data_IF_736310158171
#
_entry.id   IF_736310158171
#
_cell.length_a   1.000
_cell.length_b   1.000
_cell.length_c   1.000
_cell.angle_alpha   90.00
_cell.angle_beta   90.00
_cell.angle_gamma   90.00
#
_symmetry.space_group_name_H-M   'P 1'
#
loop_
_entity.id
_entity.type
_entity.pdbx_description
1 polymer ?
#
# COMPACT_ATOMS: atom_id res chain seq x y z
N UNK A 1 -20.43 -12.81 24.69
CA UNK A 1 -19.35 -13.61 23.49
C UNK A 1 -18.40 -12.64 23.44
N UNK A 2 -16.83 -13.30 23.90
CA UNK A 2 -15.65 -12.24 23.42
C UNK A 2 -15.71 -12.28 22.05
N UNK A 3 -15.38 -11.75 21.37
CA UNK A 3 -14.53 -11.45 20.10
C UNK A 3 -13.54 -12.01 19.97
N UNK A 4 -13.28 -13.36 19.30
CA UNK A 4 -12.04 -14.11 19.48
C UNK A 4 -11.43 -13.23 18.23
N UNK A 5 -9.96 -12.93 18.50
CA UNK A 5 -9.02 -12.11 18.17
C UNK A 5 -8.30 -12.95 16.89
N UNK A 6 -7.78 -12.83 15.87
CA UNK A 6 -7.80 -13.92 14.81
C UNK A 6 -6.38 -13.26 14.44
N UNK A 7 -5.03 -13.43 14.89
CA UNK A 7 -4.07 -13.15 13.96
C UNK A 7 -4.32 -13.80 12.18
N UNK A 8 -4.37 -13.04 11.52
CA UNK A 8 -3.61 -13.35 9.65
C UNK A 8 -2.68 -12.59 9.12
N UNK A 9 -1.74 -13.72 8.74
CA UNK A 9 -0.15 -13.44 8.05
C UNK A 9 -0.48 -12.95 6.71
N UNK A 10 -0.36 -12.00 6.11
CA UNK A 10 -0.45 -11.44 4.55
C UNK A 10 0.75 -12.08 3.91
N UNK A 11 0.48 -12.98 2.95
CA UNK A 11 1.06 -13.72 2.10
C UNK A 11 2.52 -12.61 1.48
N UNK A 12 4.10 -12.61 1.10
CA UNK A 12 4.53 -11.69 0.97
C UNK A 12 4.38 -11.19 -0.44
N UNK A 13 4.55 -10.17 -0.90
CA UNK A 13 4.42 -9.40 -1.62
C UNK A 13 4.91 -10.19 -3.39
N UNK A 14 4.96 -9.95 -4.58
CA UNK A 14 5.97 -10.33 -5.54
C UNK A 14 7.47 -9.85 -5.27
N UNK A 15 8.61 -10.43 -5.36
CA UNK A 15 9.84 -10.16 -4.88
C UNK A 15 10.36 -9.33 -5.81
N UNK A 16 9.85 -9.54 -7.78
CA UNK A 16 10.33 -8.98 -8.44
C UNK A 16 9.57 -7.33 -8.45
N UNK A 17 8.73 -6.85 -7.89
CA UNK A 17 7.72 -5.77 -7.68
C UNK A 17 8.73 -5.14 -6.82
N UNK A 18 8.97 -5.77 -5.22
CA UNK A 18 9.78 -5.21 -4.12
C UNK A 18 10.73 -5.15 -4.41
N UNK A 19 11.65 -5.48 -5.48
CA UNK A 19 12.95 -5.39 -5.95
C UNK A 19 12.83 -3.88 -6.57
N UNK A 20 11.78 -3.84 -7.52
CA UNK A 20 11.77 -2.69 -8.68
C UNK A 20 11.43 -1.46 -7.76
N UNK A 21 10.47 -2.02 -6.80
CA UNK A 21 10.39 -0.65 -5.69
C UNK A 21 11.32 0.20 -4.85
N UNK A 22 12.02 -0.80 -4.43
CA UNK A 22 12.91 -0.77 -3.68
C UNK A 22 14.11 0.09 -4.61
N UNK A 23 14.55 -0.49 -5.53
CA UNK A 23 15.71 0.45 -6.41
C UNK A 23 15.14 2.04 -6.99
N UNK A 24 13.44 1.92 -7.62
CA UNK A 24 12.88 3.20 -7.73
C UNK A 24 13.04 4.23 -6.50
N UNK A 25 12.31 3.56 -5.12
CA UNK A 25 11.84 4.27 -3.94
C UNK A 25 12.84 4.67 -3.20
N UNK A 26 14.13 4.00 -3.61
CA UNK A 26 15.18 4.03 -2.07
C UNK A 26 14.98 3.30 -0.55
N UNK A 27 13.69 2.48 -0.77
CA UNK A 27 12.99 2.64 0.53
C UNK A 27 13.51 0.88 0.78
N UNK A 28 13.30 0.53 1.91
CA UNK A 28 14.16 -1.06 2.97
C UNK A 28 12.68 -1.50 2.11
N UNK A 29 13.77 -3.15 2.05
CA UNK A 29 12.73 -4.10 1.47
C UNK A 29 11.78 -4.72 1.65
N UNK A 30 11.57 -4.04 3.26
CA UNK A 30 10.65 -4.55 3.89
C UNK A 30 9.37 -3.58 4.18
N UNK A 31 9.29 -2.34 3.44
CA UNK A 31 8.22 -1.34 3.19
C UNK A 31 8.05 -1.68 1.85
N UNK A 32 9.22 -1.92 1.07
CA UNK A 32 8.72 -2.05 -0.48
C UNK A 32 7.45 -3.17 -0.28
N UNK A 33 7.54 -4.09 0.56
CA UNK A 33 6.71 -5.51 0.67
C UNK A 33 5.40 -5.23 0.90
N UNK A 34 5.60 -4.30 2.07
CA UNK A 34 4.30 -3.57 2.49
C UNK A 34 3.41 -3.26 1.58
N UNK A 35 3.66 -2.08 0.64
CA UNK A 35 3.95 -1.88 -0.26
C UNK A 35 2.66 -2.77 -1.36
N UNK A 36 3.55 -3.66 -1.99
CA UNK A 36 2.92 -5.03 -2.55
C UNK A 36 2.55 -5.28 -2.31
N UNK A 37 1.95 -5.51 -0.97
CA UNK A 37 0.76 -6.57 -0.14
C UNK A 37 -0.46 -5.24 0.18
N UNK A 38 -0.26 -4.03 -0.53
CA UNK A 38 -1.31 -2.77 -0.42
C UNK A 38 -1.71 -2.57 -2.15
N UNK A 39 -1.59 -3.78 -3.12
CA UNK A 39 -1.34 -3.29 -4.40
C UNK A 39 -0.72 -1.99 -4.94
N UNK A 40 0.00 -1.65 -4.42
CA UNK A 40 1.00 -0.38 -4.57
C UNK A 40 2.08 -1.24 -5.70
N UNK A 41 2.40 -1.09 -6.91
CA UNK A 41 3.12 -1.87 -7.70
C UNK A 41 4.61 -1.14 -8.72
N UNK A 42 4.19 0.55 -8.70
CA UNK A 42 4.89 1.30 -9.13
C UNK A 42 5.10 2.64 -8.41
N UNK A 43 6.33 3.12 -8.84
CA UNK A 43 6.84 4.69 -8.08
C UNK A 43 5.77 5.23 -8.11
N UNK A 44 4.56 5.51 -9.05
CA UNK A 44 3.73 6.79 -9.00
C UNK A 44 2.25 6.56 -8.13
N UNK A 45 2.38 5.12 -7.81
CA UNK A 45 1.16 4.63 -6.69
C UNK A 45 2.15 4.99 -5.62
N UNK A 46 3.24 4.87 -5.28
CA UNK A 46 3.82 4.78 -3.90
C UNK A 46 3.64 6.59 -3.73
N UNK A 47 4.24 7.16 -4.50
CA UNK A 47 4.67 8.45 -4.65
C UNK A 47 3.48 9.49 -4.39
N UNK A 48 1.55 8.80 -4.43
CA UNK A 48 0.41 9.35 -4.54
C UNK A 48 0.55 9.14 -3.22
N UNK A 49 0.81 7.63 -2.45
CA UNK A 49 0.39 7.11 -1.14
C UNK A 49 1.08 7.75 -0.60
N UNK A 50 2.48 8.44 -0.52
CA UNK A 50 2.95 8.91 0.46
C UNK A 50 2.59 10.17 0.68
N UNK A 51 2.61 10.95 -0.19
CA UNK A 51 2.32 12.14 -0.28
C UNK A 51 0.83 12.98 -1.51
N UNK A 52 -0.48 12.30 -0.39
CA UNK A 52 -1.57 12.57 -0.88
C UNK A 52 -1.89 13.63 -1.23
N UNK A 53 -2.71 14.21 -2.45
CA UNK A 53 -2.83 16.46 -2.25
C UNK A 53 -4.02 16.05 -2.06
N UNK A 54 -4.76 17.34 -1.44
CA UNK A 54 -5.83 17.85 -1.10
C UNK A 54 -6.70 17.33 -2.28
N UNK A 55 -6.74 17.60 -3.68
CA UNK A 55 -7.21 17.50 -4.88
C UNK A 55 -7.59 15.84 -5.01
N UNK A 56 -6.50 14.82 -4.57
CA UNK A 56 -6.93 13.21 -4.10
C UNK A 56 -8.27 12.88 -3.51
N UNK A 57 -8.17 13.35 -2.80
CA UNK A 57 -9.77 13.17 -1.67
C UNK A 57 -11.46 13.18 -2.81
N UNK A 58 -11.55 11.84 -2.28
CA UNK A 58 -13.10 11.59 -2.74
C UNK A 58 -13.91 12.61 -2.16
N UNK A 59 -14.62 13.14 -3.09
CA UNK A 59 -15.67 14.08 -2.45
C UNK A 59 -16.85 13.45 -1.73
N UNK A 60 -17.06 13.79 -0.37
CA UNK A 60 -17.73 12.81 0.59
C UNK A 60 -19.09 12.67 0.34
N UNK A 61 -19.89 13.55 -0.63
CA UNK A 61 -21.45 13.35 -1.34
C UNK A 61 -21.10 12.77 -2.26
N UNK A 62 -20.07 12.09 -2.81
CA UNK A 62 -20.25 10.78 -3.94
C UNK A 62 -20.21 9.62 -3.60
N UNK A 63 -19.27 9.18 -2.10
CA UNK A 63 -19.46 8.09 -1.85
C UNK A 63 -21.04 7.34 -1.64
N UNK A 64 -21.27 6.60 -2.16
CA UNK A 64 -22.54 5.46 -1.76
C UNK A 64 -22.64 5.14 -0.75
N UNK A 65 -23.56 5.38 0.30
CA UNK A 65 -23.76 4.62 1.34
C UNK A 65 -23.68 3.59 1.85
#
# INVERSE_FOLDING_TARGET
MALEKKWIVKEPGNPALVRQLVSELGVDPALANLLVQRNIKDFAQAKSFFRPQLEDLYDPFLMKD
#
